data_IF_295907517151
#
_entry.id   IF_295907517151
#
_cell.length_a   1.000
_cell.length_b   1.000
_cell.length_c   1.000
_cell.angle_alpha   90.00
_cell.angle_beta   90.00
_cell.angle_gamma   90.00
#
_symmetry.space_group_name_H-M   'P 1'
#
loop_
_entity.id
_entity.type
_entity.pdbx_description
1 polymer ?
2 non-polymer ?
3 non-polymer ?
4 water ?
#
# COMPACT_ATOMS: atom_id res chain seq x y z
N UNK A 23 20.26 13.74 21.78
CA UNK A 23 20.71 12.38 21.48
C UNK A 23 19.72 11.66 20.56
N UNK A 24 20.17 10.61 19.86
CA UNK A 24 19.33 9.94 18.87
C UNK A 24 18.13 9.26 19.54
N UNK A 25 17.00 9.16 18.84
CA UNK A 25 15.90 8.34 19.35
C UNK A 25 16.34 6.88 19.44
N UNK A 26 15.92 6.22 20.50
CA UNK A 26 16.29 4.82 20.75
C UNK A 26 15.20 3.97 20.12
N UNK A 27 15.40 3.62 18.85
CA UNK A 27 14.36 2.97 18.09
C UNK A 27 14.91 1.77 17.34
N UNK A 28 14.00 0.83 17.06
CA UNK A 28 14.26 -0.36 16.24
C UNK A 28 13.34 -0.25 15.02
N UNK A 29 13.92 0.08 13.86
CA UNK A 29 13.12 0.30 12.64
C UNK A 29 12.60 -0.99 12.03
N UNK A 30 12.96 -2.14 12.56
CA UNK A 30 12.36 -3.42 12.17
C UNK A 30 11.28 -3.88 13.15
N UNK A 31 10.98 -3.08 14.18
CA UNK A 31 9.98 -3.43 15.17
C UNK A 31 8.65 -2.81 14.78
N UNK A 32 7.64 -3.65 14.59
CA UNK A 32 6.31 -3.12 14.22
C UNK A 32 5.73 -2.16 15.24
N UNK A 33 6.14 -2.25 16.51
CA UNK A 33 5.64 -1.31 17.51
C UNK A 33 6.09 0.13 17.25
N UNK A 34 7.25 0.32 16.59
CA UNK A 34 7.66 1.67 16.21
C UNK A 34 6.63 2.34 15.32
N UNK A 35 6.10 1.61 14.34
CA UNK A 35 5.22 2.18 13.32
C UNK A 35 3.80 2.33 13.82
N UNK A 36 3.48 1.71 14.95
CA UNK A 36 2.17 1.86 15.55
C UNK A 36 2.20 3.01 16.54
N UNK A 37 3.38 3.59 16.78
CA UNK A 37 3.54 4.72 17.67
C UNK A 37 3.31 6.03 16.91
N UNK A 38 2.49 6.89 17.48
CA UNK A 38 2.31 8.23 16.97
C UNK A 38 3.47 9.15 17.37
N UNK A 39 4.54 8.57 17.87
CA UNK A 39 5.81 9.26 18.03
C UNK A 39 6.86 8.89 16.98
N UNK A 40 6.51 8.08 15.98
CA UNK A 40 7.44 7.80 14.88
C UNK A 40 7.83 9.09 14.16
N UNK A 41 6.85 9.95 13.89
CA UNK A 41 7.20 11.13 13.10
C UNK A 41 8.16 12.05 13.86
N UNK A 42 8.09 12.09 15.21
CA UNK A 42 9.09 12.83 15.96
C UNK A 42 10.49 12.26 15.78
N UNK A 43 10.58 10.93 15.75
CA UNK A 43 11.86 10.26 15.53
C UNK A 43 12.38 10.55 14.13
N UNK A 44 11.51 10.49 13.12
CA UNK A 44 11.94 10.81 11.76
C UNK A 44 12.45 12.24 11.66
N UNK A 45 11.79 13.17 12.36
CA UNK A 45 12.24 14.56 12.37
C UNK A 45 13.70 14.67 12.84
N UNK A 46 14.02 13.97 13.93
CA UNK A 46 15.39 13.99 14.45
C UNK A 46 16.37 13.45 13.39
N UNK A 47 16.01 12.32 12.74
CA UNK A 47 16.87 11.73 11.72
C UNK A 47 17.14 12.73 10.61
N UNK A 48 16.10 13.38 10.11
CA UNK A 48 16.27 14.26 8.96
C UNK A 48 17.13 15.45 9.32
N UNK A 49 17.07 15.92 10.58
CA UNK A 49 17.84 17.09 10.99
C UNK A 49 19.26 16.77 11.42
N UNK A 50 19.55 15.52 11.80
CA UNK A 50 20.82 15.20 12.45
C UNK A 50 21.64 14.07 11.82
N UNK A 51 20.97 13.09 11.19
CA UNK A 51 21.68 11.98 10.56
C UNK A 51 20.76 11.40 9.49
N UNK A 52 20.69 12.07 8.33
CA UNK A 52 19.63 11.73 7.36
C UNK A 52 19.65 10.27 6.93
N UNK A 53 20.82 9.69 6.75
CA UNK A 53 20.97 8.26 6.58
C UNK A 53 21.31 7.71 7.96
N UNK A 54 20.24 7.30 8.65
CA UNK A 54 20.24 7.00 10.08
C UNK A 54 20.61 5.55 10.31
N UNK A 55 21.30 5.29 11.40
CA UNK A 55 21.42 3.91 11.90
C UNK A 55 20.67 3.77 13.21
N UNK A 56 19.80 2.74 13.28
CA UNK A 56 18.96 2.56 14.46
C UNK A 56 19.76 1.87 15.57
N UNK A 57 19.05 1.47 16.63
CA UNK A 57 19.75 0.95 17.81
C UNK A 57 20.48 -0.35 17.53
N UNK A 58 20.08 -1.08 16.49
CA UNK A 58 20.72 -2.32 16.08
C UNK A 58 21.67 -2.15 14.89
N UNK A 59 21.91 -0.91 14.46
CA UNK A 59 22.77 -0.61 13.34
C UNK A 59 22.12 -0.65 11.97
N UNK A 60 20.81 -0.85 11.90
CA UNK A 60 20.10 -0.90 10.62
C UNK A 60 20.05 0.50 10.00
N UNK A 61 20.50 0.59 8.75
CA UNK A 61 20.56 1.87 8.03
C UNK A 61 19.23 2.22 7.38
N UNK A 62 18.91 3.51 7.35
CA UNK A 62 17.62 3.96 6.81
C UNK A 62 17.75 5.38 6.27
N UNK A 63 17.28 5.57 5.05
CA UNK A 63 17.23 6.88 4.39
C UNK A 63 15.95 7.58 4.81
N UNK A 64 16.10 8.70 5.55
CA UNK A 64 14.96 9.40 6.15
C UNK A 64 14.54 10.66 5.40
N UNK A 65 15.38 11.22 4.55
CA UNK A 65 15.03 12.44 3.82
C UNK A 65 14.51 12.09 2.43
N UNK A 66 13.69 12.99 1.90
CA UNK A 66 13.22 12.86 0.54
C UNK A 66 14.39 12.76 -0.43
N UNK A 67 15.39 13.63 -0.25
CA UNK A 67 16.55 13.62 -1.13
C UNK A 67 17.28 12.28 -1.10
N UNK A 68 17.49 11.72 0.10
CA UNK A 68 18.21 10.45 0.19
C UNK A 68 17.40 9.31 -0.41
N UNK A 69 16.08 9.30 -0.20
CA UNK A 69 15.26 8.24 -0.79
C UNK A 69 15.33 8.32 -2.31
N UNK A 70 15.11 9.51 -2.88
CA UNK A 70 15.18 9.70 -4.35
C UNK A 70 16.54 9.27 -4.89
N UNK A 71 17.61 9.71 -4.22
CA UNK A 71 18.94 9.42 -4.73
C UNK A 71 19.21 7.91 -4.72
N UNK A 72 18.71 7.18 -3.72
CA UNK A 72 18.88 5.75 -3.70
C UNK A 72 18.03 5.08 -4.78
N UNK A 73 16.79 5.54 -4.93
CA UNK A 73 15.89 5.00 -5.97
C UNK A 73 16.49 5.17 -7.37
N UNK A 74 17.21 6.28 -7.61
CA UNK A 74 17.79 6.58 -8.91
C UNK A 74 19.07 5.80 -9.19
N UNK A 75 19.56 5.02 -8.23
CA UNK A 75 20.80 4.28 -8.36
C UNK A 75 20.56 2.80 -8.08
N UNK A 76 19.75 2.13 -8.91
CA UNK A 76 19.45 0.72 -8.62
C UNK A 76 20.65 -0.21 -8.73
N UNK A 77 21.71 0.16 -9.48
CA UNK A 77 22.88 -0.68 -9.56
C UNK A 77 23.64 -0.71 -8.24
N UNK A 78 23.51 0.32 -7.42
CA UNK A 78 24.14 0.38 -6.11
C UNK A 78 23.20 -0.05 -5.00
N UNK A 79 21.93 0.32 -5.12
CA UNK A 79 20.87 0.01 -4.15
C UNK A 79 19.91 -0.96 -4.83
N UNK A 80 20.17 -2.26 -4.65
CA UNK A 80 19.51 -3.32 -5.40
C UNK A 80 18.26 -3.85 -4.69
N UNK A 81 17.34 -4.38 -5.48
CA UNK A 81 16.17 -5.08 -4.96
C UNK A 81 16.38 -6.59 -4.90
N UNK A 82 17.50 -7.07 -5.43
CA UNK A 82 17.66 -8.51 -5.62
C UNK A 82 18.00 -9.26 -4.33
N UNK A 83 18.20 -8.58 -3.22
CA UNK A 83 18.29 -9.23 -1.93
C UNK A 83 16.97 -9.37 -1.19
N UNK A 84 15.88 -8.91 -1.81
CA UNK A 84 14.58 -8.84 -1.16
C UNK A 84 14.33 -7.49 -0.52
N UNK A 85 13.04 -7.14 -0.39
CA UNK A 85 12.68 -5.80 0.05
C UNK A 85 12.31 -5.73 1.54
N UNK A 86 12.56 -6.78 2.31
CA UNK A 86 12.42 -6.77 3.79
C UNK A 86 13.78 -6.89 4.49
N UNK A 87 13.90 -6.44 5.75
CA UNK A 87 15.23 -6.32 6.34
C UNK A 87 15.87 -7.66 6.69
N UNK A 88 15.07 -8.68 6.94
CA UNK A 88 15.56 -9.92 7.55
C UNK A 88 15.07 -11.15 6.80
N UNK A 89 14.79 -11.01 5.50
CA UNK A 89 14.21 -12.07 4.69
C UNK A 89 14.88 -12.08 3.32
N UNK A 90 15.05 -13.26 2.73
CA UNK A 90 15.69 -13.36 1.41
C UNK A 90 14.70 -13.03 0.30
N UNK A 91 15.25 -12.90 -0.90
CA UNK A 91 14.44 -12.57 -2.07
C UNK A 91 13.45 -13.69 -2.41
N UNK A 92 12.30 -13.26 -2.92
CA UNK A 92 11.31 -14.14 -3.55
C UNK A 92 11.33 -13.97 -5.05
N UNK A 93 10.87 -14.94 -5.80
CA UNK A 93 10.89 -14.85 -7.27
C UNK A 93 9.73 -14.04 -7.84
N UNK A 94 9.75 -12.74 -7.57
CA UNK A 94 8.75 -11.80 -8.06
C UNK A 94 9.41 -10.50 -8.45
N UNK A 95 8.67 -9.72 -9.27
CA UNK A 95 9.17 -8.48 -9.88
C UNK A 95 9.86 -7.59 -8.87
N UNK A 96 9.25 -7.46 -7.70
CA UNK A 96 9.71 -6.46 -6.76
C UNK A 96 11.04 -6.83 -6.15
N UNK A 97 11.45 -8.08 -6.25
CA UNK A 97 12.76 -8.53 -5.74
C UNK A 97 13.75 -8.80 -6.88
N UNK A 98 13.58 -8.11 -8.01
CA UNK A 98 14.44 -8.24 -9.17
C UNK A 98 14.99 -6.90 -9.61
N UNK A 99 16.16 -6.95 -10.24
CA UNK A 99 16.77 -5.81 -10.91
C UNK A 99 16.63 -5.94 -12.42
N UNK A 100 16.75 -4.80 -13.11
CA UNK A 100 16.84 -4.78 -14.56
C UNK A 100 18.14 -5.46 -15.01
N UNK A 101 18.14 -6.11 -16.20
CA UNK A 101 17.00 -6.12 -17.13
C UNK A 101 15.90 -7.15 -16.86
N UNK A 102 16.15 -8.15 -16.00
CA UNK A 102 15.14 -9.17 -15.77
C UNK A 102 13.86 -8.57 -15.24
N UNK A 103 13.99 -7.60 -14.33
CA UNK A 103 12.81 -6.96 -13.75
C UNK A 103 11.95 -6.30 -14.83
N UNK A 104 12.59 -5.63 -15.79
CA UNK A 104 11.83 -4.91 -16.80
C UNK A 104 10.97 -5.86 -17.64
N UNK A 105 11.53 -7.01 -18.00
CA UNK A 105 10.76 -8.00 -18.78
C UNK A 105 9.57 -8.50 -17.97
N UNK A 106 9.79 -8.82 -16.70
CA UNK A 106 8.71 -9.29 -15.85
C UNK A 106 7.63 -8.23 -15.70
N UNK A 107 8.05 -6.99 -15.49
CA UNK A 107 7.08 -5.91 -15.32
C UNK A 107 6.29 -5.68 -16.61
N UNK A 108 6.97 -5.73 -17.76
CA UNK A 108 6.28 -5.54 -19.03
C UNK A 108 5.22 -6.61 -19.23
N UNK A 109 5.55 -7.85 -18.85
CA UNK A 109 4.60 -8.95 -19.02
C UNK A 109 3.37 -8.72 -18.15
N UNK A 110 3.59 -8.39 -16.87
CA UNK A 110 2.47 -8.16 -15.96
C UNK A 110 1.73 -6.88 -16.30
N UNK A 111 2.41 -5.92 -16.91
CA UNK A 111 1.76 -4.65 -17.24
C UNK A 111 0.54 -4.84 -18.14
N UNK A 112 0.43 -5.95 -18.84
CA UNK A 112 -0.73 -6.15 -19.72
C UNK A 112 -2.02 -6.07 -18.91
N UNK A 113 -1.98 -6.39 -17.62
CA UNK A 113 -3.16 -6.31 -16.78
C UNK A 113 -3.45 -4.93 -16.23
N UNK A 114 -2.55 -3.97 -16.46
CA UNK A 114 -2.63 -2.67 -15.78
C UNK A 114 -2.39 -1.52 -16.75
N UNK A 115 -2.75 -1.71 -18.02
CA UNK A 115 -2.70 -0.59 -18.95
C UNK A 115 -3.67 0.50 -18.51
N UNK A 116 -3.39 1.72 -18.94
CA UNK A 116 -4.22 2.85 -18.50
C UNK A 116 -5.67 2.61 -18.92
N UNK A 117 -5.89 2.04 -20.12
CA UNK A 117 -7.23 1.76 -20.59
C UNK A 117 -7.91 0.68 -19.77
N UNK A 118 -7.18 -0.41 -19.46
CA UNK A 118 -7.81 -1.49 -18.72
C UNK A 118 -8.21 -1.05 -17.31
N UNK A 119 -7.40 -0.21 -16.68
CA UNK A 119 -7.72 0.25 -15.34
C UNK A 119 -8.87 1.23 -15.36
N UNK A 120 -8.82 2.21 -16.26
CA UNK A 120 -9.89 3.19 -16.32
C UNK A 120 -11.22 2.56 -16.65
N UNK A 121 -11.22 1.46 -17.42
CA UNK A 121 -12.44 0.75 -17.76
C UNK A 121 -13.09 0.04 -16.57
N UNK A 122 -12.38 -0.11 -15.44
CA UNK A 122 -12.94 -0.72 -14.25
C UNK A 122 -13.83 0.23 -13.47
N UNK A 123 -13.88 1.50 -13.87
CA UNK A 123 -14.58 2.52 -13.06
C UNK A 123 -16.01 2.12 -12.71
N UNK A 124 -16.81 1.70 -13.69
CA UNK A 124 -18.21 1.38 -13.41
C UNK A 124 -18.34 0.25 -12.38
N UNK A 125 -17.51 -0.78 -12.51
CA UNK A 125 -17.63 -1.91 -11.60
C UNK A 125 -17.17 -1.55 -10.20
N UNK A 126 -16.10 -0.75 -10.07
CA UNK A 126 -15.64 -0.30 -8.76
C UNK A 126 -16.71 0.55 -8.08
N UNK A 127 -17.30 1.47 -8.84
CA UNK A 127 -18.36 2.33 -8.29
C UNK A 127 -19.53 1.49 -7.78
N UNK A 128 -19.93 0.47 -8.54
CA UNK A 128 -21.03 -0.38 -8.10
C UNK A 128 -20.70 -1.05 -6.77
N UNK A 129 -19.45 -1.50 -6.59
CA UNK A 129 -19.04 -2.10 -5.32
C UNK A 129 -19.08 -1.10 -4.19
N UNK A 130 -18.67 0.13 -4.47
CA UNK A 130 -18.74 1.17 -3.45
C UNK A 130 -20.18 1.38 -3.01
N UNK A 131 -21.09 1.43 -3.96
CA UNK A 131 -22.48 1.67 -3.59
C UNK A 131 -23.09 0.48 -2.88
N UNK A 132 -22.69 -0.76 -3.21
CA UNK A 132 -23.17 -1.93 -2.48
C UNK A 132 -22.71 -1.90 -1.03
N UNK A 133 -21.45 -1.54 -0.82
CA UNK A 133 -20.90 -1.50 0.53
C UNK A 133 -21.57 -0.41 1.35
N UNK A 134 -21.78 0.77 0.77
CA UNK A 134 -22.46 1.83 1.51
C UNK A 134 -23.93 1.47 1.76
N UNK A 135 -24.59 0.80 0.79
CA UNK A 135 -25.93 0.31 1.03
C UNK A 135 -26.02 -0.60 2.25
N UNK A 136 -24.96 -1.31 2.58
CA UNK A 136 -25.00 -2.23 3.70
C UNK A 136 -25.00 -1.53 5.05
N UNK A 137 -24.60 -0.26 5.13
CA UNK A 137 -24.53 0.43 6.42
C UNK A 137 -25.37 1.70 6.48
N UNK A 138 -25.86 2.20 5.35
CA UNK A 138 -26.40 3.54 5.33
C UNK A 138 -27.67 3.66 6.16
N UNK A 139 -28.41 2.56 6.37
CA UNK A 139 -29.62 2.62 7.19
C UNK A 139 -29.33 2.63 8.69
N UNK A 140 -28.10 2.30 9.09
CA UNK A 140 -27.79 2.07 10.49
C UNK A 140 -27.42 3.35 11.24
N UNK A 141 -26.82 4.32 10.56
CA UNK A 141 -26.35 5.52 11.23
C UNK A 141 -25.00 5.40 11.92
N UNK A 142 -24.40 4.22 11.88
CA UNK A 142 -23.08 3.97 12.46
C UNK A 142 -22.45 2.84 11.69
N UNK A 143 -21.13 2.90 11.51
CA UNK A 143 -20.37 1.74 11.09
C UNK A 143 -18.93 1.87 11.57
N UNK A 144 -18.16 0.80 11.39
CA UNK A 144 -16.71 0.85 11.55
C UNK A 144 -16.16 1.11 10.16
N UNK A 145 -15.68 2.32 9.92
CA UNK A 145 -15.25 2.67 8.57
C UNK A 145 -14.18 1.72 8.04
N UNK A 146 -13.29 1.25 8.90
CA UNK A 146 -12.27 0.29 8.47
C UNK A 146 -12.89 -1.03 8.06
N UNK A 147 -13.67 -1.65 8.95
CA UNK A 147 -14.22 -2.99 8.71
C UNK A 147 -15.23 -3.00 7.57
N UNK A 148 -16.04 -1.93 7.46
CA UNK A 148 -17.21 -1.98 6.61
C UNK A 148 -17.04 -1.29 5.27
N UNK A 149 -16.05 -0.41 5.12
CA UNK A 149 -15.86 0.32 3.87
C UNK A 149 -14.42 0.25 3.37
N UNK A 150 -13.44 0.57 4.22
CA UNK A 150 -12.06 0.73 3.74
C UNK A 150 -11.40 -0.61 3.41
N UNK A 151 -11.57 -1.62 4.24
CA UNK A 151 -10.97 -2.92 3.93
C UNK A 151 -11.75 -3.69 2.85
N UNK A 152 -13.08 -3.68 2.85
CA UNK A 152 -13.79 -4.53 1.88
C UNK A 152 -13.71 -4.04 0.45
N UNK A 153 -13.68 -2.72 0.21
CA UNK A 153 -13.77 -2.29 -1.18
C UNK A 153 -12.55 -2.77 -1.97
N UNK A 154 -11.30 -2.52 -1.54
CA UNK A 154 -10.17 -3.00 -2.37
C UNK A 154 -10.15 -4.52 -2.49
N UNK A 155 -10.58 -5.22 -1.45
CA UNK A 155 -10.62 -6.68 -1.51
C UNK A 155 -11.59 -7.17 -2.56
N UNK A 156 -12.76 -6.54 -2.64
CA UNK A 156 -13.75 -6.96 -3.61
C UNK A 156 -13.26 -6.68 -5.02
N UNK A 157 -12.60 -5.53 -5.23
CA UNK A 157 -12.12 -5.19 -6.57
C UNK A 157 -11.09 -6.21 -7.03
N UNK A 158 -10.07 -6.46 -6.20
CA UNK A 158 -8.99 -7.33 -6.63
C UNK A 158 -9.48 -8.78 -6.65
N UNK A 159 -10.38 -9.14 -5.75
CA UNK A 159 -10.98 -10.46 -5.79
C UNK A 159 -11.75 -10.69 -7.08
N UNK A 160 -12.53 -9.70 -7.49
CA UNK A 160 -13.27 -9.85 -8.74
C UNK A 160 -12.30 -10.01 -9.93
N UNK A 161 -11.19 -9.29 -9.93
CA UNK A 161 -10.19 -9.41 -10.98
C UNK A 161 -9.57 -10.82 -11.01
N UNK A 162 -9.45 -11.46 -9.85
CA UNK A 162 -8.84 -12.77 -9.78
C UNK A 162 -9.84 -13.92 -9.75
N UNK A 163 -11.14 -13.66 -9.91
CA UNK A 163 -12.13 -14.73 -9.99
C UNK A 163 -12.59 -15.29 -8.65
N UNK A 164 -12.42 -14.54 -7.57
CA UNK A 164 -12.81 -14.97 -6.23
C UNK A 164 -14.31 -14.76 -6.06
N UNK A 165 -15.03 -15.80 -5.64
CA UNK A 165 -16.45 -15.67 -5.35
C UNK A 165 -16.66 -14.71 -4.18
N UNK A 166 -17.72 -13.90 -4.20
CA UNK A 166 -17.92 -12.95 -3.11
C UNK A 166 -17.87 -13.59 -1.72
N UNK A 167 -18.50 -14.77 -1.54
CA UNK A 167 -18.53 -15.42 -0.24
C UNK A 167 -17.18 -16.05 0.14
N UNK A 168 -16.17 -16.01 -0.74
CA UNK A 168 -14.82 -16.44 -0.40
C UNK A 168 -13.84 -15.29 -0.23
N UNK A 169 -14.31 -14.04 -0.35
CA UNK A 169 -13.42 -12.91 -0.15
C UNK A 169 -12.78 -12.93 1.22
N UNK A 170 -13.56 -13.25 2.25
CA UNK A 170 -13.01 -13.22 3.61
C UNK A 170 -11.89 -14.23 3.80
N UNK A 171 -11.99 -15.38 3.13
CA UNK A 171 -10.91 -16.36 3.16
C UNK A 171 -9.63 -15.79 2.57
N UNK A 172 -9.74 -15.14 1.40
CA UNK A 172 -8.55 -14.60 0.77
C UNK A 172 -7.98 -13.45 1.57
N UNK A 173 -8.84 -12.66 2.22
CA UNK A 173 -8.33 -11.54 3.01
C UNK A 173 -7.57 -12.06 4.23
N UNK A 174 -8.03 -13.16 4.83
CA UNK A 174 -7.31 -13.77 5.96
C UNK A 174 -5.94 -14.27 5.54
N UNK A 175 -5.87 -14.98 4.40
CA UNK A 175 -4.56 -15.41 3.89
C UNK A 175 -3.65 -14.20 3.64
N UNK A 176 -4.21 -13.13 3.08
CA UNK A 176 -3.44 -11.93 2.77
C UNK A 176 -2.91 -11.29 4.04
N UNK A 177 -3.76 -11.24 5.08
CA UNK A 177 -3.34 -10.67 6.36
C UNK A 177 -2.17 -11.48 6.93
N UNK A 178 -2.26 -12.81 6.82
CA UNK A 178 -1.18 -13.67 7.31
C UNK A 178 0.11 -13.42 6.56
N UNK A 179 0.03 -13.36 5.22
CA UNK A 179 1.22 -13.16 4.40
C UNK A 179 1.87 -11.79 4.64
N UNK A 180 1.07 -10.71 4.73
CA UNK A 180 1.68 -9.40 4.95
C UNK A 180 2.21 -9.31 6.38
N UNK A 181 1.59 -10.01 7.32
CA UNK A 181 2.14 -10.06 8.68
C UNK A 181 3.51 -10.75 8.70
N UNK A 182 3.69 -11.80 7.89
CA UNK A 182 4.98 -12.46 7.78
C UNK A 182 6.05 -11.49 7.28
N UNK A 183 5.70 -10.64 6.33
CA UNK A 183 6.62 -9.65 5.79
C UNK A 183 6.83 -8.48 6.72
N UNK A 184 5.90 -8.28 7.67
CA UNK A 184 5.86 -7.14 8.60
C UNK A 184 6.49 -7.47 9.96
N UNK A 185 7.12 -8.64 10.11
CA UNK A 185 7.59 -9.07 11.41
C UNK A 185 8.61 -10.19 11.23
N UNK A 186 9.07 -10.71 12.37
CA UNK A 186 9.91 -11.91 12.41
C UNK A 186 9.08 -12.97 13.12
N UNK A 187 8.50 -13.91 12.33
CA UNK A 187 7.44 -14.77 12.84
C UNK A 187 7.99 -15.88 13.73
N UNK A 188 7.16 -16.35 14.66
CA UNK A 188 7.44 -17.56 15.42
C UNK A 188 7.36 -18.77 14.49
N UNK A 189 7.57 -19.96 15.07
CA UNK A 189 7.47 -21.17 14.26
C UNK A 189 6.02 -21.45 13.89
N UNK A 190 5.10 -21.25 14.84
CA UNK A 190 3.69 -21.48 14.56
C UNK A 190 3.20 -20.53 13.47
N UNK A 191 3.58 -19.25 13.54
CA UNK A 191 3.11 -18.29 12.55
C UNK A 191 3.81 -18.48 11.20
N UNK A 192 5.02 -19.03 11.19
CA UNK A 192 5.62 -19.43 9.92
C UNK A 192 4.82 -20.54 9.26
N UNK A 193 4.42 -21.54 10.04
CA UNK A 193 3.60 -22.63 9.50
C UNK A 193 2.29 -22.10 8.94
N UNK A 194 1.66 -21.14 9.64
CA UNK A 194 0.42 -20.55 9.13
C UNK A 194 0.65 -19.81 7.81
N UNK A 195 1.78 -19.13 7.68
CA UNK A 195 2.10 -18.44 6.44
C UNK A 195 2.25 -19.44 5.30
N UNK A 196 2.96 -20.54 5.55
CA UNK A 196 3.17 -21.52 4.51
C UNK A 196 1.84 -22.16 4.10
N UNK A 197 0.97 -22.41 5.08
CA UNK A 197 -0.32 -23.03 4.76
C UNK A 197 -1.17 -22.08 3.90
N UNK A 198 -1.17 -20.80 4.24
CA UNK A 198 -1.86 -19.76 3.46
C UNK A 198 -1.32 -19.71 2.04
N UNK A 199 0.00 -19.73 1.89
CA UNK A 199 0.55 -19.75 0.54
C UNK A 199 0.10 -20.99 -0.23
N UNK A 200 0.10 -22.17 0.41
CA UNK A 200 -0.28 -23.39 -0.25
C UNK A 200 -1.71 -23.30 -0.76
N UNK A 201 -2.58 -22.68 0.03
CA UNK A 201 -3.99 -22.57 -0.38
C UNK A 201 -4.13 -21.61 -1.56
N UNK A 202 -3.42 -20.48 -1.52
CA UNK A 202 -3.42 -19.52 -2.61
C UNK A 202 -2.87 -20.17 -3.87
N UNK A 203 -1.74 -20.89 -3.74
CA UNK A 203 -1.16 -21.60 -4.86
C UNK A 203 -2.16 -22.53 -5.52
N UNK A 204 -2.85 -23.35 -4.71
CA UNK A 204 -3.80 -24.30 -5.24
C UNK A 204 -4.89 -23.59 -6.03
N UNK A 205 -5.50 -22.57 -5.42
CA UNK A 205 -6.58 -21.84 -6.08
C UNK A 205 -6.11 -21.25 -7.40
N UNK A 206 -4.95 -20.61 -7.38
CA UNK A 206 -4.49 -19.87 -8.55
C UNK A 206 -4.12 -20.82 -9.68
N UNK A 207 -3.54 -21.98 -9.36
CA UNK A 207 -3.19 -22.90 -10.44
C UNK A 207 -4.42 -23.53 -11.07
N UNK A 208 -5.49 -23.70 -10.29
CA UNK A 208 -6.76 -24.10 -10.86
C UNK A 208 -7.29 -23.02 -11.81
N UNK A 209 -7.19 -21.76 -11.41
CA UNK A 209 -7.64 -20.66 -12.27
C UNK A 209 -6.83 -20.63 -13.56
N UNK A 210 -5.50 -20.68 -13.46
CA UNK A 210 -4.64 -20.74 -14.64
C UNK A 210 -5.09 -21.85 -15.58
N UNK A 211 -5.28 -23.06 -15.05
CA UNK A 211 -5.62 -24.19 -15.92
C UNK A 211 -6.96 -23.94 -16.62
N UNK A 212 -7.93 -23.40 -15.89
CA UNK A 212 -9.24 -23.12 -16.47
C UNK A 212 -9.14 -22.04 -17.54
N UNK A 213 -8.36 -20.98 -17.30
CA UNK A 213 -8.29 -19.91 -18.28
C UNK A 213 -7.43 -20.28 -19.48
N UNK A 214 -6.43 -21.15 -19.28
CA UNK A 214 -5.70 -21.68 -20.44
C UNK A 214 -6.62 -22.48 -21.36
N UNK A 215 -7.68 -23.10 -20.82
CA UNK A 215 -8.59 -23.90 -21.63
C UNK A 215 -9.77 -23.09 -22.14
N UNK A 216 -10.34 -22.20 -21.32
CA UNK A 216 -11.46 -21.34 -21.70
C UNK A 216 -11.10 -19.93 -21.23
N UNK A 217 -10.32 -19.20 -22.02
CA UNK A 217 -9.93 -17.84 -21.63
C UNK A 217 -11.14 -16.92 -21.51
N UNK A 218 -11.07 -16.01 -20.53
CA UNK A 218 -12.08 -14.99 -20.33
C UNK A 218 -11.40 -13.62 -20.41
N UNK A 219 -11.98 -12.60 -19.77
CA UNK A 219 -11.36 -11.28 -19.76
C UNK A 219 -10.85 -10.88 -18.39
N UNK A 220 -10.63 -11.84 -17.49
CA UNK A 220 -10.16 -11.55 -16.15
C UNK A 220 -8.64 -11.46 -16.15
N UNK A 221 -8.08 -11.17 -14.98
CA UNK A 221 -6.66 -10.86 -14.88
C UNK A 221 -5.80 -12.05 -15.24
N UNK A 222 -6.13 -13.25 -14.75
CA UNK A 222 -5.32 -14.40 -15.09
C UNK A 222 -5.35 -14.63 -16.60
N UNK A 223 -6.53 -14.44 -17.24
CA UNK A 223 -6.62 -14.62 -18.68
C UNK A 223 -5.68 -13.66 -19.41
N UNK A 224 -5.66 -12.40 -18.98
CA UNK A 224 -4.80 -11.41 -19.64
C UNK A 224 -3.34 -11.74 -19.41
N UNK A 225 -3.00 -12.18 -18.21
CA UNK A 225 -1.60 -12.48 -17.91
C UNK A 225 -1.13 -13.72 -18.65
N UNK A 226 -2.01 -14.72 -18.78
CA UNK A 226 -1.62 -15.93 -19.49
C UNK A 226 -1.30 -15.63 -20.94
N UNK A 227 -1.98 -14.66 -21.54
CA UNK A 227 -1.78 -14.33 -22.94
C UNK A 227 -0.69 -13.30 -23.19
N UNK A 228 -0.21 -12.65 -22.13
CA UNK A 228 0.78 -11.59 -22.28
C UNK A 228 2.07 -12.14 -22.87
N UNK A 229 2.63 -11.43 -23.84
CA UNK A 229 3.83 -11.87 -24.52
C UNK A 229 4.71 -10.66 -24.78
N UNK A 230 6.02 -10.83 -24.56
CA UNK A 230 7.00 -9.75 -24.71
C UNK A 230 8.25 -10.42 -25.29
N UNK A 231 8.52 -10.17 -26.57
CA UNK A 231 9.75 -10.65 -27.21
C UNK A 231 9.82 -12.17 -27.17
N UNK A 232 8.73 -12.82 -27.54
CA UNK A 232 8.65 -14.26 -27.54
C UNK A 232 8.65 -14.89 -26.18
N UNK A 233 8.51 -14.11 -25.11
CA UNK A 233 8.56 -14.61 -23.75
C UNK A 233 7.17 -14.48 -23.15
N UNK A 234 6.79 -15.47 -22.34
CA UNK A 234 5.53 -15.46 -21.60
C UNK A 234 5.80 -15.80 -20.14
N UNK A 235 4.80 -15.56 -19.29
CA UNK A 235 4.91 -15.92 -17.90
C UNK A 235 4.70 -17.42 -17.73
N UNK A 236 5.56 -18.06 -16.94
CA UNK A 236 5.35 -19.45 -16.56
C UNK A 236 4.29 -19.55 -15.46
N UNK A 237 3.82 -20.78 -15.19
CA UNK A 237 2.82 -20.95 -14.13
C UNK A 237 3.37 -20.55 -12.76
N UNK A 238 4.63 -20.90 -12.48
CA UNK A 238 5.26 -20.46 -11.24
C UNK A 238 5.25 -18.94 -11.14
N UNK A 239 5.61 -18.26 -12.23
CA UNK A 239 5.65 -16.80 -12.22
C UNK A 239 4.26 -16.21 -12.08
N UNK A 240 3.27 -16.80 -12.75
CA UNK A 240 1.90 -16.31 -12.63
C UNK A 240 1.43 -16.38 -11.18
N UNK A 241 1.76 -17.48 -10.49
CA UNK A 241 1.37 -17.55 -9.07
C UNK A 241 2.00 -16.43 -8.26
N UNK A 242 3.31 -16.22 -8.41
CA UNK A 242 4.02 -15.26 -7.59
C UNK A 242 3.58 -13.84 -7.93
N UNK A 243 3.43 -13.52 -9.21
CA UNK A 243 3.07 -12.15 -9.56
C UNK A 243 1.63 -11.85 -9.18
N UNK A 244 0.71 -12.82 -9.32
CA UNK A 244 -0.66 -12.52 -8.91
C UNK A 244 -0.75 -12.43 -7.39
N UNK A 245 0.13 -13.11 -6.65
CA UNK A 245 0.12 -12.95 -5.19
C UNK A 245 0.58 -11.55 -4.78
N UNK A 246 1.63 -11.04 -5.42
CA UNK A 246 2.08 -9.67 -5.20
C UNK A 246 0.94 -8.70 -5.47
N UNK A 247 0.19 -8.91 -6.54
CA UNK A 247 -0.94 -8.05 -6.86
C UNK A 247 -2.07 -8.20 -5.83
N UNK A 248 -2.36 -9.42 -5.40
CA UNK A 248 -3.44 -9.62 -4.43
C UNK A 248 -3.16 -8.83 -3.16
N UNK A 249 -1.93 -8.94 -2.65
CA UNK A 249 -1.59 -8.26 -1.39
C UNK A 249 -1.52 -6.74 -1.58
N UNK A 250 -0.94 -6.26 -2.68
CA UNK A 250 -1.08 -4.85 -3.00
C UNK A 250 -2.53 -4.45 -3.04
N UNK A 251 -3.35 -5.27 -3.66
CA UNK A 251 -4.74 -4.91 -3.81
C UNK A 251 -5.49 -4.85 -2.49
N UNK A 252 -5.15 -5.71 -1.55
CA UNK A 252 -6.03 -5.84 -0.40
C UNK A 252 -5.38 -5.53 0.93
N UNK A 253 -4.11 -5.09 0.95
CA UNK A 253 -3.48 -4.73 2.22
C UNK A 253 -2.93 -3.31 2.28
N UNK A 254 -3.07 -2.50 1.23
CA UNK A 254 -2.47 -1.17 1.16
C UNK A 254 -3.54 -0.08 1.10
N UNK A 255 -4.34 -0.04 0.02
CA UNK A 255 -5.25 1.06 -0.22
C UNK A 255 -6.18 1.28 0.94
N UNK A 256 -6.59 0.18 1.59
CA UNK A 256 -7.45 0.26 2.76
C UNK A 256 -6.97 1.30 3.76
N UNK A 257 -5.66 1.40 3.98
CA UNK A 257 -5.12 2.30 4.98
C UNK A 257 -5.12 3.75 4.55
N UNK A 258 -5.09 4.01 3.23
CA UNK A 258 -5.26 5.39 2.77
C UNK A 258 -6.73 5.78 2.81
N UNK A 259 -7.63 4.84 2.50
CA UNK A 259 -9.06 5.13 2.64
C UNK A 259 -9.42 5.50 4.07
N UNK A 260 -8.95 4.71 5.05
CA UNK A 260 -9.32 4.97 6.44
C UNK A 260 -8.59 6.18 6.97
N UNK A 261 -7.26 6.21 6.85
CA UNK A 261 -6.50 7.30 7.43
C UNK A 261 -6.71 8.63 6.72
N UNK A 262 -6.95 8.58 5.41
CA UNK A 262 -7.22 9.80 4.65
C UNK A 262 -8.57 10.38 5.04
N UNK A 263 -9.60 9.52 5.11
CA UNK A 263 -10.90 10.00 5.52
C UNK A 263 -10.85 10.52 6.95
N UNK A 264 -10.07 9.87 7.82
CA UNK A 264 -9.90 10.34 9.20
C UNK A 264 -9.39 11.80 9.22
N UNK A 265 -8.43 12.12 8.36
CA UNK A 265 -7.95 13.50 8.34
C UNK A 265 -9.01 14.47 7.83
N UNK A 266 -9.87 14.05 6.90
CA UNK A 266 -10.95 14.93 6.45
C UNK A 266 -11.90 15.20 7.61
N UNK A 267 -12.16 14.17 8.43
CA UNK A 267 -13.10 14.30 9.54
C UNK A 267 -12.50 15.07 10.71
N UNK A 268 -11.20 14.97 10.94
CA UNK A 268 -10.54 15.69 12.01
C UNK A 268 -10.35 17.17 11.68
N UNK A 269 -10.29 17.51 10.39
CA UNK A 269 -10.16 18.88 9.90
C UNK A 269 -11.39 19.21 9.06
N UNK A 270 -12.49 19.57 9.71
CA UNK A 270 -13.75 19.64 8.98
C UNK A 270 -13.78 20.72 7.91
N UNK A 271 -12.90 21.74 8.00
CA UNK A 271 -12.77 22.66 6.87
C UNK A 271 -12.37 21.92 5.60
N UNK A 272 -11.60 20.83 5.73
CA UNK A 272 -11.17 20.07 4.57
C UNK A 272 -12.33 19.26 4.00
N UNK A 273 -13.07 18.57 4.89
CA UNK A 273 -14.30 17.91 4.49
C UNK A 273 -15.25 18.86 3.77
N UNK A 274 -15.49 20.04 4.36
CA UNK A 274 -16.43 21.00 3.78
C UNK A 274 -15.97 21.49 2.41
N UNK A 275 -14.66 21.69 2.23
CA UNK A 275 -14.15 22.13 0.94
C UNK A 275 -14.46 21.11 -0.15
N UNK A 276 -14.22 19.83 0.17
CA UNK A 276 -14.41 18.80 -0.83
C UNK A 276 -15.87 18.61 -1.17
N UNK A 277 -16.76 18.78 -0.19
CA UNK A 277 -18.16 18.58 -0.47
C UNK A 277 -18.72 19.65 -1.38
N UNK A 278 -18.21 20.87 -1.31
CA UNK A 278 -18.74 21.91 -2.17
C UNK A 278 -17.98 22.07 -3.49
N UNK A 279 -16.89 21.33 -3.69
CA UNK A 279 -16.12 21.44 -4.94
C UNK A 279 -15.51 20.10 -5.31
N UNK A 280 -16.21 19.30 -6.11
CA UNK A 280 -15.71 17.96 -6.46
C UNK A 280 -14.47 17.98 -7.34
N UNK A 281 -14.16 19.10 -7.99
CA UNK A 281 -12.95 19.17 -8.78
C UNK A 281 -11.70 19.13 -7.90
N UNK A 282 -11.86 19.27 -6.58
CA UNK A 282 -10.72 19.16 -5.66
C UNK A 282 -10.40 17.71 -5.27
N UNK A 283 -11.19 16.74 -5.69
CA UNK A 283 -10.95 15.37 -5.27
C UNK A 283 -9.60 14.82 -5.71
N UNK A 284 -9.10 15.07 -6.94
CA UNK A 284 -7.76 14.53 -7.27
C UNK A 284 -6.67 14.96 -6.31
N UNK A 285 -6.62 16.26 -5.97
CA UNK A 285 -5.63 16.71 -5.00
C UNK A 285 -5.85 16.18 -3.61
N UNK A 286 -7.12 15.97 -3.24
CA UNK A 286 -7.38 15.37 -1.94
C UNK A 286 -6.82 13.97 -1.86
N UNK A 287 -7.01 13.17 -2.92
CA UNK A 287 -6.53 11.81 -2.89
C UNK A 287 -5.00 11.80 -2.75
N UNK A 288 -4.32 12.73 -3.42
CA UNK A 288 -2.85 12.79 -3.31
C UNK A 288 -2.42 13.17 -1.89
N UNK A 289 -3.17 14.07 -1.23
CA UNK A 289 -2.83 14.39 0.15
C UNK A 289 -3.15 13.25 1.11
N UNK A 290 -4.18 12.46 0.84
CA UNK A 290 -4.47 11.29 1.65
C UNK A 290 -3.31 10.30 1.53
N UNK A 291 -2.77 10.13 0.31
CA UNK A 291 -1.64 9.25 0.06
C UNK A 291 -0.38 9.74 0.75
N UNK A 292 -0.05 11.04 0.59
CA UNK A 292 1.13 11.58 1.28
C UNK A 292 1.07 11.31 2.77
N UNK A 293 -0.08 11.63 3.39
CA UNK A 293 -0.22 11.59 4.84
C UNK A 293 -0.13 10.17 5.37
N UNK A 294 -0.80 9.23 4.73
CA UNK A 294 -0.99 7.90 5.29
C UNK A 294 0.17 6.96 5.00
N UNK A 295 0.86 7.15 3.87
CA UNK A 295 1.99 6.30 3.47
C UNK A 295 1.90 4.88 3.99
N UNK A 296 0.95 4.09 3.46
CA UNK A 296 0.72 2.76 4.03
C UNK A 296 1.92 1.86 4.00
N UNK A 297 2.75 1.96 2.96
CA UNK A 297 4.02 1.23 2.89
C UNK A 297 5.07 2.09 3.59
N UNK A 298 5.49 1.65 4.78
CA UNK A 298 6.39 2.47 5.62
C UNK A 298 7.83 2.40 5.12
N UNK A 299 8.22 1.30 4.50
CA UNK A 299 9.58 1.18 4.00
C UNK A 299 9.65 0.03 3.00
N UNK A 300 10.65 0.10 2.13
CA UNK A 300 11.17 -0.97 1.28
C UNK A 300 12.66 -0.99 1.48
N UNK A 301 13.26 -2.18 1.45
CA UNK A 301 14.69 -2.27 1.64
C UNK A 301 15.42 -2.31 0.29
N UNK A 302 16.69 -1.95 0.34
CA UNK A 302 17.63 -2.08 -0.77
C UNK A 302 18.90 -2.72 -0.20
N UNK A 303 19.57 -3.58 -0.97
CA UNK A 303 20.84 -4.17 -0.53
C UNK A 303 21.96 -3.46 -1.28
N UNK A 304 23.03 -3.10 -0.55
CA UNK A 304 24.16 -2.38 -1.15
C UNK A 304 25.01 -3.35 -1.97
N UNK A 305 25.30 -2.98 -3.21
CA UNK A 305 26.18 -3.82 -4.03
C UNK A 305 27.66 -3.46 -3.89
N UNK A 306 27.96 -2.40 -3.15
CA UNK A 306 29.33 -1.96 -2.92
C UNK A 306 29.32 -1.06 -1.70
N UNK A 307 30.49 -0.95 -1.07
CA UNK A 307 30.69 0.06 -0.04
C UNK A 307 30.50 1.43 -0.66
N UNK A 308 29.87 2.35 0.08
CA UNK A 308 29.62 3.66 -0.48
C UNK A 308 29.39 4.66 0.64
N UNK A 309 29.83 5.90 0.39
CA UNK A 309 29.53 7.02 1.26
C UNK A 309 28.29 7.70 0.71
N UNK A 310 27.22 7.70 1.49
CA UNK A 310 25.89 8.10 1.02
C UNK A 310 25.29 9.13 1.94
N UNK A 311 25.22 10.38 1.48
CA UNK A 311 24.64 11.49 2.24
C UNK A 311 25.15 11.50 3.68
N UNK A 312 26.48 11.34 3.82
CA UNK A 312 27.19 11.47 5.07
C UNK A 312 27.36 10.20 5.89
N UNK A 313 26.79 9.07 5.48
CA UNK A 313 26.87 7.83 6.23
C UNK A 313 27.56 6.75 5.41
N UNK A 314 28.54 6.08 6.02
CA UNK A 314 29.28 5.01 5.38
C UNK A 314 28.41 3.77 5.34
N UNK A 315 28.20 3.19 4.16
CA UNK A 315 27.42 1.97 3.99
C UNK A 315 28.29 0.86 3.43
N UNK A 316 28.01 -0.37 3.84
CA UNK A 316 28.83 -1.52 3.49
C UNK A 316 28.14 -2.45 2.50
N UNK A 317 28.93 -2.97 1.56
CA UNK A 317 28.41 -3.95 0.62
C UNK A 317 27.70 -5.09 1.35
N UNK A 318 26.53 -5.43 0.87
CA UNK A 318 25.77 -6.55 1.42
C UNK A 318 24.80 -6.21 2.53
N UNK A 319 24.89 -5.03 3.14
CA UNK A 319 23.88 -4.65 4.14
C UNK A 319 22.65 -4.07 3.45
N UNK A 320 21.53 -4.10 4.17
CA UNK A 320 20.27 -3.55 3.67
C UNK A 320 20.01 -2.19 4.29
N UNK A 321 19.48 -1.28 3.48
CA UNK A 321 19.06 0.06 3.89
C UNK A 321 17.58 0.20 3.65
N UNK A 322 16.85 0.73 4.65
CA UNK A 322 15.45 1.01 4.43
C UNK A 322 15.25 2.37 3.73
N UNK A 323 14.26 2.43 2.84
CA UNK A 323 13.73 3.70 2.34
C UNK A 323 12.49 4.06 3.16
N UNK A 324 12.56 5.14 3.95
CA UNK A 324 11.47 5.50 4.86
C UNK A 324 10.50 6.44 4.15
N UNK A 325 9.49 5.87 3.50
CA UNK A 325 8.62 6.69 2.65
C UNK A 325 7.77 7.67 3.45
N UNK A 326 7.26 7.28 4.63
CA UNK A 326 6.50 8.24 5.43
C UNK A 326 7.42 9.40 5.88
N UNK A 327 8.64 9.10 6.32
CA UNK A 327 9.57 10.18 6.67
C UNK A 327 9.79 11.14 5.51
N UNK A 328 10.04 10.61 4.30
CA UNK A 328 10.17 11.47 3.11
C UNK A 328 8.94 12.33 2.87
N UNK A 329 7.76 11.74 3.04
CA UNK A 329 6.52 12.46 2.81
C UNK A 329 6.27 13.59 3.80
N UNK A 330 7.00 13.63 4.93
CA UNK A 330 6.92 14.70 5.92
C UNK A 330 8.19 15.54 5.99
N UNK A 331 8.95 15.54 4.91
CA UNK A 331 10.22 16.24 4.86
C UNK A 331 9.98 17.70 4.53
N UNK A 332 10.28 18.58 5.50
CA UNK A 332 10.07 19.99 5.34
C UNK A 332 10.91 20.61 4.22
N UNK A 333 11.95 19.93 3.75
CA UNK A 333 12.70 20.43 2.60
C UNK A 333 11.86 20.45 1.31
N UNK A 334 10.82 19.62 1.24
CA UNK A 334 10.01 19.45 0.06
C UNK A 334 8.59 19.94 0.30
N UNK A 335 8.02 19.64 1.46
CA UNK A 335 6.62 19.88 1.77
C UNK A 335 6.53 20.96 2.84
N UNK A 336 6.01 22.12 2.48
CA UNK A 336 5.83 23.19 3.45
C UNK A 336 4.79 22.79 4.49
N UNK A 337 5.11 23.01 5.77
CA UNK A 337 4.24 22.67 6.89
C UNK A 337 3.67 21.25 6.72
N UNK A 338 4.55 20.24 6.73
CA UNK A 338 4.09 18.89 6.39
C UNK A 338 3.10 18.31 7.35
N UNK A 339 3.03 18.79 8.60
CA UNK A 339 2.01 18.28 9.53
C UNK A 339 0.66 18.96 9.37
N UNK A 340 0.52 19.82 8.37
CA UNK A 340 -0.77 20.35 7.99
C UNK A 340 -1.36 19.47 6.89
N UNK A 341 -2.55 18.93 7.12
CA UNK A 341 -3.26 18.21 6.06
C UNK A 341 -3.99 19.21 5.16
N UNK A 342 -3.61 19.26 3.89
CA UNK A 342 -4.13 20.26 2.95
C UNK A 342 -4.46 19.63 1.60
N UNK A 343 -5.76 19.43 1.33
CA UNK A 343 -6.18 18.76 0.11
C UNK A 343 -5.78 19.54 -1.13
N UNK A 344 -5.47 20.83 -0.99
CA UNK A 344 -5.14 21.68 -2.11
C UNK A 344 -3.64 21.74 -2.40
N UNK A 345 -2.85 21.02 -1.62
CA UNK A 345 -1.40 21.04 -1.76
C UNK A 345 -0.96 20.86 -3.20
N UNK A 346 -0.18 21.80 -3.66
CA UNK A 346 0.35 21.78 -4.99
C UNK A 346 1.69 22.50 -4.96
N UNK A 347 2.79 21.85 -5.36
CA UNK A 347 2.87 20.44 -5.81
C UNK A 347 2.71 19.47 -4.66
N UNK A 348 2.50 18.20 -4.99
CA UNK A 348 2.39 17.18 -3.98
C UNK A 348 3.06 15.91 -4.51
N UNK A 349 4.38 15.99 -4.72
CA UNK A 349 5.13 14.88 -5.30
C UNK A 349 5.58 13.87 -4.24
N UNK A 350 4.60 13.28 -3.56
CA UNK A 350 4.86 12.35 -2.48
C UNK A 350 5.42 11.02 -3.01
N UNK A 351 6.01 10.27 -2.09
CA UNK A 351 6.65 8.98 -2.36
C UNK A 351 5.88 7.80 -1.79
N UNK A 352 4.55 7.90 -1.62
CA UNK A 352 3.80 6.76 -1.10
C UNK A 352 3.90 5.55 -2.00
N UNK A 353 4.03 5.78 -3.31
CA UNK A 353 4.17 4.70 -4.30
C UNK A 353 5.63 4.47 -4.70
N UNK A 354 6.57 5.10 -3.98
CA UNK A 354 7.96 5.05 -4.35
C UNK A 354 8.26 5.90 -5.58
N UNK A 355 9.30 5.48 -6.31
CA UNK A 355 9.87 6.25 -7.41
C UNK A 355 10.84 5.38 -8.18
N UNK A 356 10.85 5.56 -9.49
CA UNK A 356 11.84 4.88 -10.32
C UNK A 356 11.41 3.54 -10.88
N UNK A 357 12.40 2.66 -11.02
CA UNK A 357 12.26 1.34 -11.62
C UNK A 357 11.05 0.58 -11.05
N UNK A 358 10.85 0.65 -9.74
CA UNK A 358 9.86 -0.17 -9.07
C UNK A 358 8.60 0.59 -8.68
N UNK A 359 8.43 1.82 -9.17
CA UNK A 359 7.25 2.63 -8.90
C UNK A 359 5.97 1.79 -9.01
N UNK A 360 5.12 1.85 -7.98
CA UNK A 360 3.99 0.92 -7.82
C UNK A 360 3.21 0.72 -9.12
N UNK A 361 3.11 -0.56 -9.53
CA UNK A 361 2.39 -0.86 -10.77
C UNK A 361 0.88 -0.67 -10.61
N UNK A 362 0.38 -0.78 -9.40
CA UNK A 362 -1.02 -0.65 -9.02
C UNK A 362 -1.46 0.77 -8.75
N UNK A 363 -0.58 1.76 -8.93
CA UNK A 363 -0.90 3.10 -8.43
C UNK A 363 -2.18 3.68 -9.06
N UNK A 364 -2.41 3.44 -10.35
CA UNK A 364 -3.63 3.99 -10.97
C UNK A 364 -4.88 3.32 -10.41
N UNK A 365 -4.84 2.00 -10.21
CA UNK A 365 -5.99 1.30 -9.65
C UNK A 365 -6.27 1.75 -8.23
N UNK A 366 -5.21 1.91 -7.42
CA UNK A 366 -5.40 2.40 -6.06
C UNK A 366 -6.03 3.81 -6.07
N UNK A 367 -5.50 4.70 -6.92
CA UNK A 367 -6.05 6.05 -7.01
C UNK A 367 -7.52 6.03 -7.44
N UNK A 368 -7.87 5.16 -8.39
CA UNK A 368 -9.26 5.08 -8.83
C UNK A 368 -10.18 4.60 -7.69
N UNK A 369 -9.77 3.57 -6.94
CA UNK A 369 -10.57 3.10 -5.81
C UNK A 369 -10.75 4.21 -4.79
N UNK A 370 -9.66 4.91 -4.47
CA UNK A 370 -9.71 6.00 -3.50
C UNK A 370 -10.69 7.09 -3.95
N UNK A 371 -10.61 7.48 -5.23
CA UNK A 371 -11.48 8.53 -5.74
C UNK A 371 -12.94 8.11 -5.71
N UNK A 372 -13.22 6.90 -6.19
CA UNK A 372 -14.61 6.51 -6.30
C UNK A 372 -15.27 6.31 -4.93
N UNK A 373 -14.57 5.71 -3.97
CA UNK A 373 -15.18 5.52 -2.66
C UNK A 373 -15.32 6.86 -1.93
N UNK A 374 -14.30 7.72 -2.03
CA UNK A 374 -14.37 9.00 -1.31
C UNK A 374 -15.47 9.89 -1.89
N UNK A 375 -15.64 9.91 -3.22
CA UNK A 375 -16.74 10.65 -3.83
C UNK A 375 -18.09 10.20 -3.26
N UNK A 376 -18.25 8.90 -3.11
CA UNK A 376 -19.54 8.39 -2.66
C UNK A 376 -19.75 8.59 -1.15
N UNK A 377 -18.69 8.47 -0.36
CA UNK A 377 -18.78 8.74 1.08
C UNK A 377 -19.17 10.20 1.30
N UNK A 378 -18.52 11.12 0.57
CA UNK A 378 -18.87 12.55 0.69
C UNK A 378 -20.33 12.80 0.37
N UNK A 379 -20.86 12.13 -0.67
CA UNK A 379 -22.19 12.42 -1.17
C UNK A 379 -23.27 11.70 -0.37
N UNK A 380 -23.01 10.44 0.03
CA UNK A 380 -24.05 9.60 0.62
C UNK A 380 -24.05 9.65 2.14
N UNK A 381 -22.91 9.99 2.74
CA UNK A 381 -22.77 10.14 4.18
C UNK A 381 -22.33 11.57 4.47
N UNK A 382 -23.11 12.57 4.04
CA UNK A 382 -22.59 13.94 4.04
C UNK A 382 -22.29 14.52 5.39
N UNK A 383 -22.89 14.02 6.48
CA UNK A 383 -22.60 14.54 7.82
C UNK A 383 -21.77 13.55 8.65
N UNK A 384 -21.02 12.71 7.97
CA UNK A 384 -20.13 11.73 8.62
C UNK A 384 -19.26 12.40 9.67
N UNK A 385 -19.15 11.76 10.84
CA UNK A 385 -18.20 12.22 11.86
C UNK A 385 -17.64 11.04 12.66
N UNK A 386 -16.49 11.27 13.28
CA UNK A 386 -15.88 10.28 14.15
C UNK A 386 -16.69 10.15 15.44
N UNK A 387 -16.79 8.93 15.97
CA UNK A 387 -17.61 8.75 17.18
C UNK A 387 -17.10 9.62 18.31
N UNK A 388 -15.80 9.67 18.50
CA UNK A 388 -15.18 10.54 19.49
C UNK A 388 -14.18 11.42 18.77
N UNK A 389 -14.54 12.70 18.58
CA UNK A 389 -13.69 13.60 17.80
C UNK A 389 -12.31 13.78 18.42
N UNK A 390 -12.14 13.45 19.71
CA UNK A 390 -10.85 13.49 20.37
C UNK A 390 -10.32 12.10 20.66
N UNK A 391 -10.69 11.13 19.85
CA UNK A 391 -10.16 9.78 19.95
C UNK A 391 -8.76 9.72 19.37
N UNK A 392 -7.92 8.85 19.93
CA UNK A 392 -6.67 8.42 19.32
C UNK A 392 -6.85 6.98 18.90
N UNK A 393 -6.95 6.76 17.70
CA UNK A 393 -7.30 5.40 17.30
C UNK A 393 -6.06 4.53 17.11
N UNK A 394 -6.15 3.21 17.36
CA UNK A 394 -4.94 2.39 17.30
C UNK A 394 -4.53 2.05 15.87
N UNK A 395 -3.20 2.03 15.69
CA UNK A 395 -2.58 1.63 14.44
C UNK A 395 -2.05 0.21 14.56
N UNK A 396 -2.05 -0.49 13.44
CA UNK A 396 -1.58 -1.89 13.44
C UNK A 396 -0.07 -1.96 13.67
N UNK A 397 0.39 -2.69 14.68
CA UNK A 397 1.85 -2.94 14.79
C UNK A 397 2.32 -3.83 13.65
N UNK A 398 3.17 -3.27 12.80
CA UNK A 398 3.72 -3.96 11.64
C UNK A 398 4.88 -3.12 11.15
N UNK A 399 5.98 -3.76 10.71
CA UNK A 399 7.15 -2.98 10.27
C UNK A 399 7.17 -2.66 8.77
N UNK A 400 6.10 -3.00 8.03
CA UNK A 400 6.13 -2.95 6.57
C UNK A 400 4.95 -2.12 6.09
N UNK A 401 3.73 -2.62 6.29
CA UNK A 401 2.50 -1.95 5.89
C UNK A 401 1.63 -1.76 7.12
N UNK A 402 1.10 -0.54 7.31
CA UNK A 402 0.31 -0.29 8.51
C UNK A 402 -0.68 0.85 8.30
N UNK A 403 -1.75 0.76 9.07
CA UNK A 403 -2.73 1.81 9.18
C UNK A 403 -3.71 1.52 10.32
N UNK A 404 -4.85 2.20 10.28
CA UNK A 404 -5.79 2.12 11.39
C UNK A 404 -6.42 0.74 11.54
N UNK A 405 -6.57 0.29 12.78
CA UNK A 405 -7.28 -0.96 13.04
C UNK A 405 -8.80 -0.82 13.00
N UNK A 406 -9.34 0.33 13.41
CA UNK A 406 -10.78 0.50 13.63
C UNK A 406 -11.04 2.01 13.55
N UNK A 407 -12.24 2.39 13.08
CA UNK A 407 -12.58 3.82 12.97
C UNK A 407 -14.09 3.94 13.05
N UNK A 408 -14.66 3.90 14.26
CA UNK A 408 -16.12 4.07 14.41
C UNK A 408 -16.55 5.47 13.96
N UNK A 409 -17.60 5.51 13.15
CA UNK A 409 -18.14 6.75 12.59
C UNK A 409 -19.67 6.71 12.67
N UNK A 410 -20.29 7.90 12.77
CA UNK A 410 -21.74 8.05 12.76
C UNK A 410 -22.13 9.03 11.66
N UNK A 411 -23.42 8.97 11.27
CA UNK A 411 -23.98 9.70 10.15
C UNK A 411 -25.49 9.59 10.20
N UNK A 412 -26.17 10.55 9.58
CA UNK A 412 -27.61 10.45 9.46
C UNK A 412 -27.97 9.31 8.50
N UNK A 413 -28.85 8.40 8.92
CA UNK A 413 -29.22 7.28 8.05
C UNK A 413 -29.92 7.74 6.79
N UNK A 414 -29.84 6.90 5.77
CA UNK A 414 -30.49 7.13 4.49
C UNK A 414 -30.87 5.79 3.88
N UNK A 415 -31.79 5.80 2.92
CA UNK A 415 -32.18 4.54 2.28
C UNK A 415 -31.14 4.09 1.28
N UNK A 416 -31.02 2.78 1.06
CA UNK A 416 -30.05 2.29 0.07
C UNK A 416 -30.48 2.58 -1.36
N UNK A 417 -29.52 2.44 -2.27
CA UNK A 417 -29.78 2.57 -3.69
C UNK A 417 -30.05 1.19 -4.29
#
# INVERSE_FOLDING_TARGET
MGSSHHHHHHSSGLVPRGSHMTEAPDVDLADGNFYASREARAAYRWMRANQPVFRDRNGLAAASTYQAVIDAERQPELFSNAGGIRPDQPALPMMIDMDDPAHLLRRKLVNAGFTRKRVKDKEASIAALCDTLIDAVCERGECDFVRDLAAPLPMAVIGDMLGVRPEQRDMFLRWSDDLVTFLSSHVSQEDFQITMDAFAAYNDFTRATIAARRADPTDDLVSVLVSSEVDGERLSDDELVMETLLILIGGDETTRHTLSGGTEQLLRNRDQWDLLQRDPSLLPGAIEEMLRWTAPVKNMCRVLTADTEFHGTALCAGEKMMLLFESANFDEAVFCEPEKFDVQRNPNSHLAFGFGTHFCLGNQLARLELSLMTERVLRRLPDLRLVADDSVLPLRPANFVSGLESMPVVFTPSPPLG
#
